data_IF_582068717139
#
_entry.id   IF_582068717139
#
_cell.length_a   1.000
_cell.length_b   1.000
_cell.length_c   1.000
_cell.angle_alpha   90.00
_cell.angle_beta   90.00
_cell.angle_gamma   90.00
#
_symmetry.space_group_name_H-M   'P 1'
#
loop_
_entity.id
_entity.type
_entity.pdbx_description
1 polymer ?
#
# COMPACT_ATOMS: atom_id res chain seq x y z
N UNK A 1 0.86 -38.73 -118.00
CA UNK A 1 1.79 -38.21 -116.90
C UNK A 1 0.91 -38.60 -115.31
N UNK A 2 1.16 -40.16 -114.68
CA UNK A 2 0.84 -40.68 -113.49
C UNK A 2 1.88 -39.61 -112.76
N UNK A 3 0.57 -39.15 -111.73
CA UNK A 3 0.80 -37.96 -110.50
C UNK A 3 0.78 -39.33 -109.54
N UNK A 4 1.77 -39.67 -108.87
CA UNK A 4 2.08 -40.54 -107.49
C UNK A 4 1.47 -39.68 -106.29
N UNK A 5 0.30 -39.76 -106.11
CA UNK A 5 -0.89 -39.26 -105.25
C UNK A 5 -0.66 -39.88 -103.65
N UNK A 6 0.30 -40.57 -103.38
CA UNK A 6 0.96 -41.35 -102.09
C UNK A 6 2.23 -40.35 -101.64
N UNK A 7 2.66 -39.06 -102.04
CA UNK A 7 3.29 -38.18 -101.08
C UNK A 7 2.78 -37.27 -99.81
N UNK A 8 1.36 -36.59 -100.68
CA UNK A 8 0.56 -35.85 -99.35
C UNK A 8 0.09 -36.07 -98.48
N UNK A 9 -0.24 -37.57 -98.02
CA UNK A 9 -0.90 -38.70 -96.72
C UNK A 9 0.17 -38.53 -96.56
N UNK A 10 1.35 -39.18 -96.72
CA UNK A 10 2.68 -39.44 -95.46
C UNK A 10 3.15 -37.98 -95.10
N UNK A 11 3.02 -37.01 -95.86
CA UNK A 11 3.33 -35.68 -95.48
C UNK A 11 2.49 -35.30 -94.37
N UNK A 12 1.38 -34.91 -94.41
CA UNK A 12 0.07 -34.62 -93.39
C UNK A 12 -0.20 -35.19 -92.12
N UNK A 13 0.45 -37.14 -92.60
CA UNK A 13 0.73 -37.99 -91.11
C UNK A 13 1.88 -37.62 -90.20
N UNK A 14 2.56 -37.04 -90.82
CA UNK A 14 3.98 -36.59 -90.21
C UNK A 14 3.53 -35.09 -89.56
N UNK A 15 3.28 -34.26 -90.44
CA UNK A 15 2.50 -32.76 -89.59
C UNK A 15 2.24 -33.14 -88.29
N UNK A 16 0.88 -33.84 -88.64
CA UNK A 16 -0.28 -34.48 -87.50
C UNK A 16 0.54 -34.84 -86.22
N UNK A 17 1.28 -35.56 -86.27
CA UNK A 17 2.36 -36.49 -85.59
C UNK A 17 3.31 -35.21 -84.70
N UNK A 18 4.07 -34.47 -85.46
CA UNK A 18 4.87 -33.46 -84.89
C UNK A 18 3.93 -32.52 -84.32
N UNK A 19 2.38 -32.18 -84.44
CA UNK A 19 1.63 -31.38 -83.91
C UNK A 19 1.00 -31.66 -82.68
N UNK A 20 0.86 -33.26 -82.81
CA UNK A 20 0.45 -34.01 -81.07
C UNK A 20 1.58 -34.07 -80.61
N UNK A 21 2.78 -34.06 -80.97
CA UNK A 21 4.22 -34.31 -80.15
C UNK A 21 4.26 -32.86 -79.06
N UNK A 22 4.52 -31.93 -79.69
CA UNK A 22 4.60 -30.64 -79.81
C UNK A 22 3.46 -30.22 -78.59
N UNK A 23 2.36 -30.49 -78.69
CA UNK A 23 0.87 -30.55 -78.00
C UNK A 23 1.53 -30.88 -76.72
N UNK A 24 1.36 -32.17 -76.49
CA UNK A 24 2.27 -33.32 -75.48
C UNK A 24 3.24 -32.58 -74.65
N UNK A 25 4.32 -31.96 -75.27
CA UNK A 25 5.16 -31.73 -74.94
C UNK A 25 4.89 -30.23 -73.59
N UNK A 26 3.91 -29.23 -74.81
CA UNK A 26 3.31 -28.17 -74.10
C UNK A 26 2.55 -28.42 -72.60
N UNK A 27 1.33 -29.27 -73.29
CA UNK A 27 0.84 -30.03 -72.26
C UNK A 27 1.56 -30.43 -70.40
N UNK A 28 2.47 -31.26 -70.82
CA UNK A 28 3.61 -31.46 -70.00
C UNK A 28 3.98 -30.41 -69.50
N UNK A 29 4.88 -29.51 -70.14
CA UNK A 29 5.07 -28.15 -69.57
C UNK A 29 4.65 -27.43 -68.36
N UNK A 30 2.93 -27.12 -69.15
CA UNK A 30 2.03 -26.56 -68.32
C UNK A 30 1.80 -26.82 -66.69
N UNK A 31 1.82 -28.63 -67.24
CA UNK A 31 1.27 -29.18 -65.52
C UNK A 31 2.51 -29.10 -64.53
N UNK A 32 3.69 -29.30 -65.24
CA UNK A 32 5.06 -29.33 -64.52
C UNK A 32 5.19 -27.62 -63.96
N UNK A 33 4.86 -26.65 -64.75
CA UNK A 33 4.78 -25.22 -63.86
C UNK A 33 3.48 -24.97 -63.07
N UNK A 34 2.42 -25.52 -63.29
CA UNK A 34 1.43 -25.89 -62.22
C UNK A 34 1.41 -26.43 -61.21
N UNK A 35 2.45 -27.86 -60.81
CA UNK A 35 2.54 -28.31 -59.66
C UNK A 35 3.61 -27.70 -59.31
N UNK A 36 4.58 -26.89 -59.64
CA UNK A 36 5.61 -26.53 -58.89
C UNK A 36 5.29 -24.82 -58.03
N UNK A 37 4.45 -24.31 -59.23
CA UNK A 37 3.39 -23.35 -58.71
C UNK A 37 2.23 -23.56 -56.84
N UNK A 38 1.99 -24.68 -57.57
CA UNK A 38 1.16 -25.53 -56.22
C UNK A 38 2.04 -25.93 -55.29
N UNK A 39 3.00 -26.33 -55.79
CA UNK A 39 4.14 -26.91 -54.14
C UNK A 39 4.84 -25.07 -53.46
N UNK A 40 4.90 -24.36 -54.14
CA UNK A 40 5.25 -23.15 -53.89
C UNK A 40 4.74 -22.30 -53.03
N UNK A 41 2.89 -22.21 -53.11
CA UNK A 41 1.59 -21.83 -52.58
C UNK A 41 1.80 -22.58 -51.03
N UNK A 42 1.79 -24.27 -51.17
CA UNK A 42 1.81 -24.79 -50.08
C UNK A 42 3.03 -24.61 -49.21
N UNK A 43 4.05 -24.30 -49.45
CA UNK A 43 5.33 -24.16 -48.38
C UNK A 43 4.76 -22.77 -48.03
N UNK A 44 4.57 -21.62 -48.55
CA UNK A 44 4.04 -20.02 -48.49
C UNK A 44 3.46 -20.44 -47.44
N UNK A 45 2.19 -20.97 -47.69
CA UNK A 45 1.37 -21.00 -46.79
C UNK A 45 1.47 -22.08 -44.92
N UNK A 46 2.84 -22.86 -45.20
CA UNK A 46 2.83 -23.29 -44.07
C UNK A 46 3.77 -22.86 -43.46
N UNK A 47 4.62 -22.01 -44.32
CA UNK A 47 5.81 -21.02 -43.41
C UNK A 47 4.76 -20.07 -42.64
N UNK A 48 3.57 -18.84 -43.36
CA UNK A 48 2.92 -18.38 -42.70
C UNK A 48 2.22 -18.99 -41.55
N UNK A 49 1.70 -20.20 -41.63
CA UNK A 49 1.07 -20.57 -40.40
C UNK A 49 1.98 -20.99 -39.34
N UNK A 50 2.88 -21.18 -39.32
CA UNK A 50 4.64 -21.62 -38.38
C UNK A 50 4.91 -19.95 -37.87
N UNK A 51 4.87 -19.32 -38.48
CA UNK A 51 5.10 -17.96 -38.08
C UNK A 51 4.23 -17.58 -37.22
N UNK A 52 2.85 -17.43 -37.74
CA UNK A 52 1.22 -16.93 -36.78
C UNK A 52 1.68 -18.04 -35.27
N UNK A 53 1.87 -18.68 -35.77
CA UNK A 53 1.64 -19.72 -34.24
C UNK A 53 2.62 -19.37 -32.98
N UNK A 54 3.78 -19.12 -34.04
CA UNK A 54 4.88 -18.42 -32.92
C UNK A 54 4.51 -17.44 -32.28
N UNK A 55 4.13 -16.52 -33.25
CA UNK A 55 3.38 -15.05 -33.11
C UNK A 55 2.57 -15.39 -32.26
N UNK A 56 1.37 -16.02 -32.28
CA UNK A 56 0.21 -16.38 -30.71
C UNK A 56 0.64 -16.84 -29.68
N UNK A 57 1.81 -17.98 -29.71
CA UNK A 57 2.43 -18.59 -28.73
C UNK A 57 3.37 -17.30 -27.98
N UNK A 58 3.76 -16.40 -28.52
CA UNK A 58 4.97 -15.23 -27.44
C UNK A 58 3.65 -14.35 -27.19
N UNK A 59 2.83 -13.77 -28.04
CA UNK A 59 1.50 -13.09 -27.55
C UNK A 59 1.09 -13.65 -25.94
N UNK A 60 0.42 -15.25 -26.43
CA UNK A 60 0.36 -15.71 -25.14
C UNK A 60 1.19 -15.80 -23.68
N UNK A 61 2.41 -16.27 -23.66
CA UNK A 61 3.42 -16.44 -23.20
C UNK A 61 3.59 -14.67 -22.58
N UNK A 62 3.65 -14.06 -23.11
CA UNK A 62 4.07 -12.49 -22.32
C UNK A 62 2.47 -11.82 -21.64
N UNK A 63 1.22 -12.71 -22.21
CA UNK A 63 0.37 -12.40 -21.65
C UNK A 63 -0.20 -12.90 -20.61
N UNK A 64 0.13 -14.46 -20.04
CA UNK A 64 0.47 -14.98 -18.79
C UNK A 64 1.42 -14.44 -18.05
N UNK A 65 2.83 -13.57 -18.48
CA UNK A 65 3.76 -13.64 -17.65
C UNK A 65 3.14 -12.37 -16.80
N UNK A 66 2.31 -10.86 -17.61
CA UNK A 66 1.78 -10.09 -17.11
C UNK A 66 0.54 -10.36 -15.78
N UNK A 67 -0.38 -11.32 -16.17
CA UNK A 67 -1.15 -11.27 -15.13
C UNK A 67 -0.48 -12.14 -14.07
N UNK A 68 0.42 -13.15 -14.27
CA UNK A 68 1.47 -13.62 -12.75
C UNK A 68 1.84 -12.38 -12.27
N UNK A 69 2.99 -11.60 -12.33
CA UNK A 69 3.20 -10.43 -12.35
C UNK A 69 2.18 -9.77 -11.58
N UNK A 70 1.03 -9.00 -12.15
CA UNK A 70 0.01 -8.58 -11.56
C UNK A 70 -0.62 -9.33 -9.91
N UNK A 71 -1.15 -10.62 -10.68
CA UNK A 71 -1.72 -11.25 -9.24
C UNK A 71 -0.54 -11.10 -7.99
N UNK A 72 0.79 -11.76 -8.31
CA UNK A 72 1.62 -11.43 -7.30
C UNK A 72 2.00 -10.11 -6.67
N UNK A 73 2.05 -8.98 -7.43
CA UNK A 73 1.82 -8.11 -6.99
C UNK A 73 0.62 -7.57 -5.85
N UNK A 74 -0.62 -8.13 -6.59
CA UNK A 74 -1.60 -8.11 -5.92
C UNK A 74 -1.95 -8.62 -4.44
N UNK A 75 -1.55 -9.77 -4.29
CA UNK A 75 -1.05 -10.77 -3.21
C UNK A 75 0.33 -10.07 -1.88
N UNK A 76 1.06 -9.45 -2.58
CA UNK A 76 1.63 -8.64 -1.73
C UNK A 76 1.28 -7.47 -1.28
N UNK A 77 0.34 -6.66 -1.75
CA UNK A 77 -0.10 -5.47 -0.89
C UNK A 77 -1.32 -6.10 0.09
N UNK A 78 -2.21 -7.17 -0.33
CA UNK A 78 -2.68 -7.93 0.81
C UNK A 78 -2.03 -8.52 1.44
N UNK A 79 -0.65 -9.04 1.75
CA UNK A 79 -0.17 -9.54 2.57
C UNK A 79 0.36 -8.10 3.48
N UNK A 80 0.86 -7.15 2.94
CA UNK A 80 1.49 -6.04 3.45
C UNK A 80 0.46 -5.04 4.37
N UNK A 81 -0.95 -5.31 3.68
CA UNK A 81 -2.09 -4.99 4.29
C UNK A 81 -2.54 -4.97 5.84
N UNK A 82 -2.21 -6.31 5.53
CA UNK A 82 -3.07 -7.33 6.30
C UNK A 82 -1.71 -7.75 7.59
N UNK A 83 -0.55 -7.61 7.30
CA UNK A 83 0.30 -7.12 8.54
C UNK A 83 0.86 -6.00 9.15
N UNK A 84 0.18 -4.74 8.54
CA UNK A 84 -0.05 -3.93 8.71
C UNK A 84 -1.30 -3.39 10.15
N UNK A 85 -2.23 -3.98 9.58
CA UNK A 85 -3.78 -4.14 10.43
C UNK A 85 -3.27 -4.78 11.59
N UNK A 86 -2.75 -5.95 11.58
CA UNK A 86 -2.30 -7.09 12.47
C UNK A 86 -1.43 -6.51 13.76
N UNK A 87 -0.46 -5.37 12.87
CA UNK A 87 0.60 -4.28 14.11
C UNK A 87 -0.45 -3.44 14.51
N UNK A 88 -0.94 -2.71 14.12
CA UNK A 88 -1.75 -1.65 14.45
C UNK A 88 -2.63 -1.97 15.90
N UNK A 89 -2.96 -3.06 15.40
CA UNK A 89 -4.51 -3.88 16.58
C UNK A 89 -3.61 -4.67 17.62
N UNK A 90 -2.26 -5.12 17.45
CA UNK A 90 -1.82 -5.44 18.50
C UNK A 90 -1.23 -4.32 19.61
N UNK A 91 -0.49 -2.94 18.72
CA UNK A 91 -0.11 -1.34 19.36
C UNK A 91 -1.23 -1.00 20.14
N UNK A 92 -2.72 -1.03 19.51
CA UNK A 92 -3.60 -0.72 20.44
C UNK A 92 -4.03 -1.90 21.34
N UNK A 93 -3.85 -2.54 21.65
CA UNK A 93 -4.10 -3.60 22.73
C UNK A 93 -3.35 -3.68 23.77
N UNK A 94 -1.91 -3.62 23.43
CA UNK A 94 -0.86 -3.13 24.26
C UNK A 94 -0.97 -2.24 25.11
N UNK A 95 -1.39 -1.17 24.41
CA UNK A 95 -1.69 0.77 24.66
C UNK A 95 -2.52 0.39 25.61
N UNK A 96 -3.79 -0.25 25.10
CA UNK A 96 -5.05 -0.17 26.17
C UNK A 96 -4.91 -0.90 27.62
N UNK A 97 -3.79 -1.84 27.44
CA UNK A 97 -3.88 -2.51 28.52
C UNK A 97 -2.57 -1.77 29.43
N UNK A 98 -1.66 -1.19 29.08
CA UNK A 98 -1.19 -0.32 30.01
C UNK A 98 -1.61 1.02 30.26
N UNK A 99 -2.97 1.43 29.87
CA UNK A 99 -3.39 2.66 30.52
C UNK A 99 -4.74 1.91 31.70
N UNK A 100 -4.93 0.73 31.57
CA UNK A 100 -5.74 0.03 32.01
C UNK A 100 -4.73 -0.20 33.46
N UNK A 101 -3.78 -0.59 33.74
CA UNK A 101 -2.89 -0.91 34.00
C UNK A 101 -2.98 0.07 35.19
N UNK A 102 -1.98 1.45 34.14
CA UNK A 102 -2.02 2.74 34.55
C UNK A 102 -3.15 3.42 35.59
N UNK A 103 -4.05 3.62 34.96
CA UNK A 103 -5.46 3.47 36.16
C UNK A 103 -5.44 3.22 37.16
N UNK A 104 -5.23 1.78 37.15
CA UNK A 104 -5.92 0.98 38.57
C UNK A 104 -4.42 1.31 39.54
N UNK A 105 -2.76 2.19 38.88
CA UNK A 105 -1.79 2.42 39.94
C UNK A 105 -2.43 3.36 40.57
N UNK A 106 -2.82 4.54 39.77
CA UNK A 106 -3.15 5.56 40.16
C UNK A 106 -4.35 5.91 41.24
N UNK A 107 -5.50 4.74 41.25
CA UNK A 107 -6.25 4.31 41.44
C UNK A 107 -5.94 3.48 43.17
N UNK A 108 -5.45 3.06 43.02
CA UNK A 108 -4.60 2.02 44.34
C UNK A 108 -3.41 2.63 45.31
N UNK A 109 -2.95 3.93 44.35
CA UNK A 109 -1.89 4.58 45.33
C UNK A 109 -1.60 5.94 44.77
N UNK A 110 -2.12 6.73 46.30
CA UNK A 110 -2.37 7.94 46.40
C UNK A 110 -0.70 8.72 46.01
N UNK A 111 0.49 8.50 46.45
CA UNK A 111 1.71 8.92 46.07
C UNK A 111 1.85 9.31 44.79
N UNK A 112 1.70 8.19 43.71
CA UNK A 112 2.12 8.02 42.55
C UNK A 112 1.12 9.23 41.88
N UNK A 113 -0.24 9.25 42.41
CA UNK A 113 -1.51 9.96 41.68
C UNK A 113 -1.27 11.67 42.23
N UNK A 114 -0.58 11.82 43.38
CA UNK A 114 0.04 12.95 43.37
C UNK A 114 1.32 13.42 42.56
N UNK A 115 2.11 12.70 42.74
CA UNK A 115 3.80 12.82 41.58
C UNK A 115 3.11 12.89 39.85
N UNK A 116 1.97 12.43 39.50
CA UNK A 116 1.87 12.44 38.21
C UNK A 116 0.70 14.06 37.94
N UNK A 117 -0.19 14.40 39.33
CA UNK A 117 -0.42 15.72 39.13
C UNK A 117 0.02 16.85 39.16
N UNK A 118 1.10 16.74 39.72
CA UNK A 118 1.97 17.33 40.23
C UNK A 118 3.19 18.13 39.30
N UNK A 119 3.37 16.61 38.39
CA UNK A 119 4.60 17.01 37.71
C UNK A 119 3.46 17.26 35.95
N UNK A 120 2.20 16.73 35.74
CA UNK A 120 1.66 17.82 35.06
C UNK A 120 1.43 19.02 35.31
N UNK A 121 0.93 19.36 36.37
CA UNK A 121 0.95 20.59 36.97
C UNK A 121 2.04 21.67 36.51
N UNK A 122 3.24 21.36 36.92
CA UNK A 122 4.46 21.80 36.78
C UNK A 122 5.24 22.07 35.46
N UNK A 123 4.61 20.84 34.36
CA UNK A 123 4.92 20.68 33.03
C UNK A 123 4.29 21.44 32.22
N UNK A 124 2.82 22.02 32.34
CA UNK A 124 1.60 22.64 32.03
C UNK A 124 1.49 24.34 32.30
N UNK A 125 1.65 24.49 33.66
CA UNK A 125 2.33 26.30 33.68
C UNK A 125 3.57 26.23 33.12
N UNK A 126 4.97 25.78 33.09
CA UNK A 126 5.75 26.05 32.04
C UNK A 126 5.83 26.17 30.91
N UNK A 127 4.89 25.29 30.21
CA UNK A 127 4.89 25.22 28.56
C UNK A 127 3.97 25.97 27.84
N UNK A 128 2.85 26.64 28.80
CA UNK A 128 1.84 27.51 28.42
C UNK A 128 2.71 28.87 28.80
N UNK A 129 2.31 30.00 27.97
CA UNK A 129 2.75 31.20 27.84
C UNK A 129 2.07 31.89 27.87
N UNK A 130 0.64 32.39 28.30
CA UNK A 130 -0.10 32.82 28.80
C UNK A 130 -0.06 32.78 30.75
N UNK A 131 0.45 33.76 31.52
CA UNK A 131 0.35 33.48 32.81
C UNK A 131 -1.11 33.54 33.43
N UNK A 132 -2.22 33.68 32.93
CA UNK A 132 -3.47 33.23 33.45
C UNK A 132 -3.91 32.42 33.26
N UNK A 133 -4.18 31.41 33.66
CA UNK A 133 -3.97 30.11 33.46
C UNK A 133 -5.58 29.24 34.54
N UNK A 134 -6.51 28.62 33.95
CA UNK A 134 -7.80 27.83 34.58
C UNK A 134 -7.19 26.52 34.45
N UNK A 135 -6.98 25.81 35.47
CA UNK A 135 -7.03 24.37 35.71
C UNK A 135 -8.36 23.39 36.27
N UNK A 136 -8.64 22.69 34.87
CA UNK A 136 -10.18 21.98 35.26
C UNK A 136 -9.52 20.47 35.75
N UNK A 137 -10.03 19.93 36.60
CA UNK A 137 -9.47 18.74 37.14
C UNK A 137 -10.47 17.96 36.40
N UNK A 138 -9.90 16.13 36.48
CA UNK A 138 -11.08 15.58 36.54
C UNK A 138 -11.60 15.37 37.34
N UNK A 139 -13.42 14.50 37.52
CA UNK A 139 -13.80 14.59 38.45
C UNK A 139 -13.48 13.97 39.79
N UNK A 140 -13.07 13.00 39.49
CA UNK A 140 -11.72 11.86 40.79
C UNK A 140 -10.88 13.16 41.03
N UNK A 141 -10.30 13.33 40.58
CA UNK A 141 -8.90 14.16 40.90
C UNK A 141 -9.16 15.83 41.30
N UNK A 142 -10.35 16.08 41.53
CA UNK A 142 -10.85 17.66 41.68
C UNK A 142 -9.82 17.76 43.42
N UNK A 143 -10.48 17.65 44.71
CA UNK A 143 -9.63 17.74 45.68
C UNK A 143 -8.18 17.53 45.56
N UNK A 144 -8.09 17.04 44.84
CA UNK A 144 -6.46 16.81 45.03
C UNK A 144 -5.10 17.69 44.12
N UNK A 145 -6.28 18.08 42.82
CA UNK A 145 -5.44 19.51 41.95
C UNK A 145 -6.01 20.86 42.95
N UNK A 146 -6.92 20.72 43.98
CA UNK A 146 -7.32 21.51 44.55
C UNK A 146 -6.11 21.99 45.71
N UNK A 147 -5.94 21.08 46.57
CA UNK A 147 -4.63 21.25 47.32
C UNK A 147 -3.47 20.99 46.77
N UNK A 148 -2.99 20.75 45.60
CA UNK A 148 -1.92 20.74 45.05
C UNK A 148 -1.36 22.21 44.37
N UNK A 149 -2.69 23.04 44.17
CA UNK A 149 -2.38 24.05 43.78
C UNK A 149 -1.91 24.92 44.72
N UNK A 150 -2.63 24.61 46.28
CA UNK A 150 -2.61 25.65 47.12
C UNK A 150 -1.32 25.00 48.33
N UNK A 151 -0.93 23.93 47.80
CA UNK A 151 0.55 23.54 48.48
C UNK A 151 1.42 24.24 47.91
N UNK A 152 1.70 24.05 46.17
CA UNK A 152 2.67 24.32 46.00
C UNK A 152 2.94 25.64 45.04
N UNK A 153 1.78 26.72 45.22
CA UNK A 153 1.74 27.79 44.91
C UNK A 153 2.87 28.73 44.59
N UNK A 154 3.81 28.48 45.68
CA UNK A 154 5.33 29.50 45.78
C UNK A 154 6.18 28.88 44.87
N UNK A 155 6.19 27.32 44.47
CA UNK A 155 6.65 26.62 43.35
C UNK A 155 6.88 26.93 42.05
N UNK A 156 5.21 27.31 42.15
CA UNK A 156 4.07 27.59 40.37
C UNK A 156 5.21 28.67 39.85
N UNK A 157 4.80 29.54 41.37
CA UNK A 157 4.87 30.85 40.39
C UNK A 157 6.07 31.17 40.22
N UNK A 158 7.60 30.05 40.94
CA UNK A 158 8.88 30.37 40.50
C UNK A 158 9.24 30.02 38.98
N UNK A 159 8.30 29.32 38.61
CA UNK A 159 7.99 28.43 37.32
C UNK A 159 7.74 29.55 36.78
N UNK A 160 6.68 30.16 36.97
CA UNK A 160 5.93 31.39 36.30
C UNK A 160 6.05 32.58 36.70
N UNK A 161 6.90 33.45 36.16
CA UNK A 161 6.37 35.07 37.12
C UNK A 161 4.84 35.54 37.11
N UNK A 162 4.37 35.94 37.75
CA UNK A 162 2.66 36.59 36.71
C UNK A 162 1.66 35.63 37.12
N UNK A 163 1.98 34.33 37.63
CA UNK A 163 1.06 33.55 37.40
C UNK A 163 -0.21 33.28 37.92
N UNK A 164 -1.27 33.51 37.41
CA UNK A 164 -2.46 33.40 38.14
C UNK A 164 -3.13 32.09 38.14
N UNK A 165 -3.58 31.18 38.53
CA UNK A 165 -3.90 30.05 38.53
C UNK A 165 -5.19 30.06 39.47
N UNK A 166 -6.27 29.00 38.68
CA UNK A 166 -7.51 28.81 39.39
C UNK A 166 -8.15 27.99 38.79
N UNK A 167 -8.95 27.55 40.08
CA UNK A 167 -9.07 25.78 39.44
C UNK A 167 -10.70 26.09 38.96
N UNK A 168 -11.22 25.70 37.93
CA UNK A 168 -12.22 25.56 37.49
C UNK A 168 -13.43 24.56 37.37
N UNK A 169 -14.55 24.19 36.96
CA UNK A 169 -15.43 23.39 37.04
C UNK A 169 -14.62 21.80 36.58
N UNK A 170 -14.95 20.99 37.15
CA UNK A 170 -14.50 19.32 37.04
C UNK A 170 -14.55 18.93 35.65
N UNK A 171 -13.83 18.40 35.16
CA UNK A 171 -14.21 17.27 33.71
C UNK A 171 -15.00 16.59 33.25
N UNK A 172 -16.08 16.15 33.45
CA UNK A 172 -17.08 14.73 33.28
C UNK A 172 -16.27 14.07 32.52
N UNK A 173 -16.28 12.74 32.30
CA UNK A 173 -15.82 11.75 31.49
C UNK A 173 -13.96 11.45 31.52
N UNK A 174 -13.62 12.32 32.32
CA UNK A 174 -11.78 12.03 32.14
C UNK A 174 -11.32 11.01 33.76
N UNK A 175 -10.48 10.68 33.57
CA UNK A 175 -10.48 9.51 34.34
C UNK A 175 -9.11 10.28 35.73
N UNK A 176 -8.44 10.33 34.91
CA UNK A 176 -7.28 10.84 36.29
C UNK A 176 -6.96 12.04 35.10
N UNK A 177 -6.45 13.24 36.05
CA UNK A 177 -5.58 14.14 35.33
C UNK A 177 -6.48 15.61 35.38
N UNK A 178 -5.91 16.62 34.49
CA UNK A 178 -6.44 17.43 34.58
C UNK A 178 -6.01 18.45 32.84
N UNK A 179 -7.12 19.58 32.61
CA UNK A 179 -6.58 20.37 31.36
C UNK A 179 -6.64 21.16 31.87
N UNK A 180 -5.31 22.37 31.40
CA UNK A 180 -5.13 23.49 31.83
C UNK A 180 -5.25 24.62 30.39
N UNK A 181 -6.47 25.27 30.78
CA UNK A 181 -6.42 26.26 29.33
C UNK A 181 -6.00 27.75 29.82
N UNK A 182 -5.50 28.78 28.97
CA UNK A 182 -5.35 30.04 29.57
C UNK A 182 -7.28 30.69 29.40
N UNK A 183 -6.91 31.64 30.20
CA UNK A 183 -7.66 32.47 30.32
C UNK A 183 -8.25 33.17 29.10
N UNK A 184 -7.42 33.13 28.03
CA UNK A 184 -7.86 33.92 26.71
C UNK A 184 -8.60 32.39 25.47
N UNK A 185 -8.70 31.17 26.49
CA UNK A 185 -9.04 29.87 25.84
C UNK A 185 -7.73 29.60 24.34
N UNK A 186 -6.56 30.61 24.29
CA UNK A 186 -6.03 30.22 22.93
C UNK A 186 -5.23 29.07 23.18
N UNK A 187 -4.65 28.88 25.16
CA UNK A 187 -3.51 27.66 24.64
C UNK A 187 -4.38 26.48 25.34
N UNK A 188 -3.88 25.50 25.56
CA UNK A 188 -4.46 24.64 26.37
C UNK A 188 -3.16 23.22 26.61
N UNK A 189 -3.33 23.18 27.63
CA UNK A 189 -2.02 21.88 28.01
C UNK A 189 -3.31 20.54 28.35
N UNK A 190 -3.23 19.52 27.97
CA UNK A 190 -3.76 18.21 28.31
C UNK A 190 -3.45 17.09 29.33
N UNK A 191 -3.31 17.43 30.63
CA UNK A 191 -2.68 16.54 31.47
C UNK A 191 -3.35 15.19 31.77
N UNK A 192 -4.94 15.28 31.18
CA UNK A 192 -5.66 13.69 31.22
C UNK A 192 -4.35 12.66 30.89
N UNK A 193 -5.12 10.96 31.77
CA UNK A 193 -4.72 10.27 31.35
C UNK A 193 -4.82 9.95 29.79
N UNK A 194 -5.76 10.05 29.00
CA UNK A 194 -6.64 9.77 27.98
C UNK A 194 -6.24 10.54 26.82
N UNK A 195 -5.20 11.98 27.36
CA UNK A 195 -4.56 12.34 26.06
C UNK A 195 -2.80 12.15 26.01
N UNK A 196 -2.46 11.16 27.00
CA UNK A 196 -1.32 10.71 26.94
C UNK A 196 -1.57 9.68 26.10
N UNK A 197 -2.77 8.91 25.80
CA UNK A 197 -2.80 7.52 24.36
C UNK A 197 -1.94 8.34 23.51
N UNK A 198 -2.51 9.24 22.83
CA UNK A 198 -2.05 9.45 21.58
C UNK A 198 -0.72 9.66 21.52
N UNK A 199 0.10 10.28 22.19
CA UNK A 199 1.46 10.79 22.79
C UNK A 199 2.14 9.23 22.34
N UNK A 200 1.78 8.81 23.58
CA UNK A 200 2.39 7.27 23.94
C UNK A 200 2.04 6.14 22.41
N UNK A 201 0.71 6.35 21.89
CA UNK A 201 0.37 5.37 20.36
C UNK A 201 2.08 5.83 19.31
N UNK A 202 1.79 7.36 19.04
CA UNK A 202 2.74 7.40 17.89
C UNK A 202 4.42 7.47 18.48
N UNK A 203 4.67 7.24 19.39
CA UNK A 203 6.07 6.81 20.17
C UNK A 203 6.16 4.91 20.12
N UNK A 204 5.06 4.32 20.55
CA UNK A 204 5.00 2.74 20.13
C UNK A 204 5.09 2.07 18.91
N UNK A 205 4.44 2.93 18.15
CA UNK A 205 4.61 2.66 16.62
C UNK A 205 6.06 3.35 16.27
N UNK A 206 6.69 4.10 16.61
CA UNK A 206 7.93 4.76 15.91
C UNK A 206 8.73 3.54 16.62
N UNK A 207 8.90 3.17 17.81
CA UNK A 207 9.69 2.10 18.37
C UNK A 207 9.87 0.49 17.75
N UNK A 208 8.07 0.37 17.75
CA UNK A 208 7.96 -1.06 17.21
C UNK A 208 8.80 -0.77 15.54
N UNK A 209 8.54 0.17 14.72
CA UNK A 209 9.49 0.11 13.47
C UNK A 209 10.54 0.21 13.64
N UNK A 210 11.67 0.97 14.52
CA UNK A 210 12.79 0.64 14.84
C UNK A 210 13.20 -0.49 14.71
N UNK A 211 12.16 -1.73 15.62
CA UNK A 211 12.77 -2.91 15.89
C UNK A 211 12.52 -4.03 14.75
N UNK A 212 11.83 -3.48 14.10
CA UNK A 212 11.11 -4.58 12.84
C UNK A 212 11.79 -4.20 11.41
N UNK A 213 12.22 -2.39 11.18
CA UNK A 213 13.41 -2.34 10.15
C UNK A 213 14.54 -2.03 10.75
N UNK A 214 15.20 -2.00 11.62
CA UNK A 214 16.39 -2.01 12.37
C UNK A 214 17.33 -3.33 12.76
N UNK A 215 15.94 -4.34 12.54
CA UNK A 215 16.81 -5.90 12.92
C UNK A 215 16.83 -6.44 11.41
N UNK A 216 16.84 -5.56 10.13
CA UNK A 216 16.54 -6.44 8.84
C UNK A 216 18.16 -5.38 8.24
N UNK A 217 18.93 -4.77 8.60
CA UNK A 217 20.01 -4.06 8.31
C UNK A 217 21.05 -4.92 8.69
N UNK A 218 20.96 -5.98 9.81
CA UNK A 218 22.45 -6.48 9.95
C UNK A 218 22.62 -7.63 9.14
#
# INVERSE_FOLDING_TARGET
VVVKVGGERGFLEALVGELRAAAEEEAKRVIAEAEEEAKRIVEEARAKAEALKEERRRRREEELRRRAAREAALKRLELRRRFWDELYSLAERALEAALEEACALLKSNLEYRLMYLQRGLERGVASMASPSLVVHPCSEDQWLVERLVSENWERLRKLKPGLRLTVGSPLPGCRHGFLLVSEDGREIFNAALEARRRELEQRLLTEVFKLIWGGVSG
#
